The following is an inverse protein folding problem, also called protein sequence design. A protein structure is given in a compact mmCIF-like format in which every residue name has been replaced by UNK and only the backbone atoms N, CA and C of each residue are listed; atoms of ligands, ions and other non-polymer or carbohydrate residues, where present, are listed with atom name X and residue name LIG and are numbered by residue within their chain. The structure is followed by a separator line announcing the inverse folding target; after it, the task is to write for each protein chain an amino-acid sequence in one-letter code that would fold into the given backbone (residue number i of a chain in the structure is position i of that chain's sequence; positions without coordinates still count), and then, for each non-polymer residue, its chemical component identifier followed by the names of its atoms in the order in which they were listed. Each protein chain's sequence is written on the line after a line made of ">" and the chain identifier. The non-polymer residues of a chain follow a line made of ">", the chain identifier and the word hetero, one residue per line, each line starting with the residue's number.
data_IF_157263586129
#
_entry.id   IF_157263586129
#
_cell.length_a   1.000
_cell.length_b   1.000
_cell.length_c   1.000
_cell.angle_alpha   90.00
_cell.angle_beta   90.00
_cell.angle_gamma   90.00
#
_symmetry.space_group_name_H-M   'P 1'
#
loop_
_entity.id
_entity.type
_entity.pdbx_description
1 polymer ?
#
# COMPACT_ATOMS: atom_id res chain seq x y z
N UNK A 1 4.16 -9.26 -22.26
CA UNK A 1 2.81 -9.24 -21.08
C UNK A 1 3.49 -9.00 -19.93
N UNK A 2 4.15 -7.11 -19.53
CA UNK A 2 4.60 -6.94 -18.38
C UNK A 2 4.58 -7.34 -17.17
N UNK A 3 5.66 -8.29 -16.53
CA UNK A 3 6.25 -8.46 -15.47
C UNK A 3 6.38 -7.71 -14.46
N UNK A 4 4.98 -7.96 -13.05
CA UNK A 4 5.09 -7.35 -12.39
C UNK A 4 5.51 -7.44 -11.31
N UNK A 5 7.04 -7.68 -11.58
CA UNK A 5 8.12 -7.72 -10.40
C UNK A 5 8.70 -6.60 -9.87
N UNK A 6 8.39 -6.26 -8.73
CA UNK A 6 9.20 -5.27 -7.37
C UNK A 6 8.61 -5.94 -6.23
N UNK A 7 8.72 -6.79 -5.56
CA UNK A 7 9.55 -7.27 -4.60
C UNK A 7 11.11 -6.62 -4.16
N UNK A 8 11.09 -5.42 -3.59
CA UNK A 8 12.51 -5.03 -3.24
C UNK A 8 12.19 -5.05 -1.53
N UNK A 9 12.70 -6.14 -1.20
CA UNK A 9 13.09 -6.56 0.11
C UNK A 9 14.14 -5.36 0.69
N UNK A 10 13.31 -4.51 1.09
CA UNK A 10 14.38 -2.90 1.45
C UNK A 10 13.15 -2.78 3.21
N UNK A 11 14.07 -2.50 4.42
CA UNK A 11 13.74 -2.31 5.64
C UNK A 11 12.56 -1.56 5.72
N UNK A 12 11.52 -0.89 6.63
CA UNK A 12 10.66 -0.21 6.89
C UNK A 12 10.95 1.08 6.79
N UNK A 13 11.41 1.93 5.57
CA UNK A 13 10.90 3.06 5.81
C UNK A 13 9.32 3.68 5.85
N UNK A 14 9.07 4.25 7.10
CA UNK A 14 7.62 4.32 6.92
C UNK A 14 6.98 4.75 5.92
N UNK A 15 6.26 3.73 4.99
CA UNK A 15 5.86 4.39 3.97
C UNK A 15 4.24 4.97 4.20
N UNK A 16 4.09 6.15 4.14
CA UNK A 16 2.64 6.51 4.53
C UNK A 16 1.87 5.92 3.27
N UNK A 17 1.87 4.99 2.85
CA UNK A 17 1.27 4.16 1.73
C UNK A 17 0.62 2.88 2.40
N UNK A 18 -0.31 2.82 2.32
CA UNK A 18 -1.26 1.34 2.79
C UNK A 18 -0.97 0.05 2.02
N UNK A 19 -1.09 -1.10 2.41
CA UNK A 19 -0.23 -2.52 2.02
C UNK A 19 -0.75 -2.21 0.54
N UNK A 20 -2.63 -2.51 0.35
CA UNK A 20 -3.43 -2.69 -0.73
C UNK A 20 -2.42 -2.05 -1.92
N UNK A 21 -1.74 -0.52 -1.55
CA UNK A 21 -1.51 0.00 -2.50
C UNK A 21 -0.25 -0.11 -2.82
N UNK A 22 0.47 -0.42 -1.84
CA UNK A 22 2.14 -1.31 -1.95
C UNK A 22 2.29 -2.44 -3.01
N UNK A 23 1.09 -3.11 -2.60
CA UNK A 23 1.43 -4.62 -3.72
C UNK A 23 0.66 -4.28 -4.88
N UNK A 24 0.14 -3.29 -5.07
CA UNK A 24 -0.31 -3.13 -6.46
C UNK A 24 0.74 -1.99 -6.65
N UNK A 25 1.46 -1.31 -6.27
CA UNK A 25 2.48 -0.34 -6.54
C UNK A 25 1.69 0.91 -7.01
N UNK A 26 0.57 1.65 -6.33
CA UNK A 26 0.37 2.95 -7.05
C UNK A 26 0.57 3.68 -5.96
N UNK A 27 0.05 4.67 -6.40
CA UNK A 27 0.22 5.44 -5.64
C UNK A 27 -0.98 6.12 -4.33
N UNK A 28 -1.06 6.11 -3.24
CA UNK A 28 -1.66 5.68 -2.11
C UNK A 28 -2.10 7.95 -1.98
N UNK A 29 -3.83 7.56 -1.75
CA UNK A 29 -4.45 8.89 -1.78
C UNK A 29 -4.44 9.17 -0.35
N UNK A 30 -4.04 8.48 0.85
CA UNK A 30 -3.68 9.42 2.57
C UNK A 30 -4.72 9.22 2.60
N UNK A 31 -6.17 9.05 2.05
CA UNK A 31 -7.37 9.88 2.73
C UNK A 31 -7.82 9.05 4.07
N UNK A 32 -8.23 9.46 5.45
CA UNK A 32 -8.20 8.79 7.09
C UNK A 32 -9.68 8.46 7.08
N UNK A 33 -10.40 7.68 6.87
CA UNK A 33 -9.96 6.68 7.60
C UNK A 33 -9.42 5.17 6.78
N UNK A 34 -9.43 5.64 5.39
CA UNK A 34 -9.20 4.42 4.46
C UNK A 34 -8.91 5.56 2.85
N UNK A 35 -8.07 5.12 2.14
CA UNK A 35 -7.28 5.66 1.34
C UNK A 35 -8.40 5.52 0.12
N UNK A 36 -8.52 6.94 -0.56
CA UNK A 36 -9.44 7.35 -1.74
C UNK A 36 -9.66 5.50 -2.84
N UNK A 37 -8.61 5.00 -2.65
CA UNK A 37 -8.48 4.02 -3.85
C UNK A 37 -9.18 2.32 -2.92
N UNK A 38 -8.49 2.53 -2.18
CA UNK A 38 -9.18 1.50 -0.95
C UNK A 38 -10.62 2.04 -0.47
N UNK A 39 -11.56 2.86 -0.48
CA UNK A 39 -12.87 3.39 0.06
C UNK A 39 -13.43 3.14 -1.60
N UNK A 40 -12.72 3.26 -2.60
CA UNK A 40 -13.71 3.47 -3.83
C UNK A 40 -13.84 1.69 -4.41
N UNK A 41 -12.39 1.18 -4.40
CA UNK A 41 -12.47 -0.52 -4.24
C UNK A 41 -12.84 -1.30 -3.33
N UNK A 42 -13.44 -1.00 -2.00
CA UNK A 42 -13.84 -1.38 -0.49
C UNK A 42 -12.77 -2.62 -0.52
N UNK A 43 -11.53 -2.41 -0.55
CA UNK A 43 -10.77 -3.46 -0.26
C UNK A 43 -10.01 -2.92 1.17
N UNK A 44 -9.56 -3.93 1.88
CA UNK A 44 -8.87 -3.71 3.10
C UNK A 44 -7.61 -2.70 2.74
N UNK A 45 -7.74 -1.74 3.75
CA UNK A 45 -6.12 -0.39 3.38
C UNK A 45 -5.79 -0.78 5.14
N UNK A 46 -4.96 -1.68 5.27
CA UNK A 46 -4.42 -1.83 6.18
C UNK A 46 -3.16 -0.68 6.04
N UNK A 47 -2.55 0.22 6.89
CA UNK A 47 -1.47 0.85 7.36
C UNK A 47 -0.54 0.01 8.16
N UNK A 48 -0.20 -1.26 7.87
CA UNK A 48 0.99 -2.28 8.71
C UNK A 48 2.18 -0.77 9.07
N UNK A 49 2.24 -1.12 10.42
CA UNK A 49 3.26 -0.76 10.76
C UNK A 49 3.92 -2.10 11.38
N UNK A 50 5.13 -2.38 10.32
CA UNK A 50 5.33 -3.40 10.79
C UNK A 50 6.33 -3.65 12.14
N UNK A 51 5.90 -4.01 13.18
CA UNK A 51 6.90 -3.95 14.53
C UNK A 51 7.85 -5.22 14.40
N UNK A 52 9.12 -5.40 13.94
CA UNK A 52 10.08 -6.13 14.39
C UNK A 52 11.16 -5.56 14.93
#
# INVERSE_FOLDING_TARGET
>A
MNERKGQTTKAPSVHQSCDSCQASKVRCGKERPTCKRCAKHKIDCVYSVSRR
#
